data_IF_287667152085
#
_entry.id   IF_287667152085
#
_cell.length_a   1.000
_cell.length_b   1.000
_cell.length_c   1.000
_cell.angle_alpha   90.00
_cell.angle_beta   90.00
_cell.angle_gamma   90.00
#
_symmetry.space_group_name_H-M   'P 1'
#
loop_
_entity.id
_entity.type
_entity.pdbx_description
1 polymer ?
#
# COMPACT_ATOMS: atom_id res chain seq x y z
N UNK A 1 -30.48 53.31 50.26
CA UNK A 1 -30.40 53.92 48.43
C UNK A 1 -29.02 53.36 48.74
N UNK A 2 -28.71 52.24 48.31
CA UNK A 2 -27.38 51.73 47.35
C UNK A 2 -27.48 51.12 45.74
N UNK A 3 -27.58 51.31 44.97
CA UNK A 3 -27.18 50.77 43.82
C UNK A 3 -26.21 49.89 43.47
N UNK A 4 -26.09 48.75 43.20
CA UNK A 4 -25.30 47.89 43.08
C UNK A 4 -25.08 47.97 41.46
N UNK A 5 -23.61 48.23 41.00
CA UNK A 5 -23.38 48.64 39.33
C UNK A 5 -22.70 47.00 39.28
N UNK A 6 -23.33 46.40 38.24
CA UNK A 6 -23.26 45.15 37.78
C UNK A 6 -22.22 44.89 36.41
N UNK A 7 -20.86 44.87 37.16
CA UNK A 7 -19.90 44.99 35.57
C UNK A 7 -20.05 43.55 34.85
N UNK A 8 -20.51 43.35 33.38
CA UNK A 8 -20.79 42.14 32.43
C UNK A 8 -19.61 42.66 32.11
N UNK A 9 -18.50 41.13 32.37
CA UNK A 9 -17.19 40.37 31.56
C UNK A 9 -17.53 39.82 30.11
N UNK A 10 -17.01 40.85 29.15
CA UNK A 10 -17.68 39.77 27.69
C UNK A 10 -16.21 38.80 27.47
N UNK A 11 -16.45 37.81 27.55
CA UNK A 11 -15.30 36.47 27.05
C UNK A 11 -15.30 36.97 25.90
N UNK A 12 -14.85 37.12 24.70
CA UNK A 12 -14.07 37.29 23.47
C UNK A 12 -13.56 35.64 23.11
N UNK A 13 -14.38 34.64 22.57
CA UNK A 13 -12.97 33.64 22.64
C UNK A 13 -12.94 33.44 20.76
N UNK A 14 -11.77 33.66 20.89
CA UNK A 14 -10.97 33.55 19.29
C UNK A 14 -10.87 32.25 19.26
N UNK A 15 -12.06 31.73 17.70
CA UNK A 15 -11.86 30.70 17.72
C UNK A 15 -10.52 30.65 16.22
N UNK A 16 -9.32 29.73 16.57
CA UNK A 16 -8.52 30.39 15.82
C UNK A 16 -8.63 28.71 14.26
N UNK A 17 -9.44 29.32 13.82
CA UNK A 17 -9.80 28.39 12.69
C UNK A 17 -7.72 28.11 12.00
N UNK A 18 -7.32 26.69 12.04
CA UNK A 18 -6.06 26.15 11.59
C UNK A 18 -6.80 26.00 10.27
N UNK A 19 -6.93 26.82 9.16
CA UNK A 19 -7.09 26.25 8.12
C UNK A 19 -5.99 25.81 7.35
N UNK A 20 -5.43 24.59 7.02
CA UNK A 20 -4.91 23.66 6.05
C UNK A 20 -4.60 24.41 4.63
N UNK A 21 -3.66 25.53 4.30
CA UNK A 21 -3.74 26.32 3.22
C UNK A 21 -3.34 25.23 2.31
N UNK A 22 -4.42 24.92 1.38
CA UNK A 22 -4.27 24.04 0.13
C UNK A 22 -2.74 24.39 -0.73
N UNK A 23 -1.99 23.90 -1.22
CA UNK A 23 -0.70 24.15 -2.03
C UNK A 23 -1.38 25.29 -3.19
N UNK A 24 -0.30 25.95 -3.42
CA UNK A 24 -0.54 27.26 -4.94
C UNK A 24 -0.78 26.24 -6.42
N UNK A 25 -1.65 26.37 -7.22
CA UNK A 25 -2.29 25.70 -8.04
C UNK A 25 -0.89 25.17 -8.99
N UNK A 26 -0.09 26.03 -9.14
CA UNK A 26 1.36 26.13 -9.88
C UNK A 26 2.09 25.06 -9.34
N UNK A 27 2.79 25.28 -8.25
CA UNK A 27 3.38 24.07 -7.28
C UNK A 27 3.00 22.48 -7.28
N UNK A 28 1.79 22.62 -6.93
CA UNK A 28 1.24 21.30 -7.53
C UNK A 28 1.38 20.78 -8.83
N UNK A 29 0.99 21.58 -9.64
CA UNK A 29 1.51 21.26 -11.42
C UNK A 29 2.25 20.91 -11.44
N UNK A 30 3.60 21.46 -10.89
CA UNK A 30 4.88 21.50 -11.34
C UNK A 30 5.49 19.87 -10.34
N UNK A 31 4.65 19.74 -9.30
CA UNK A 31 5.33 18.61 -8.24
C UNK A 31 4.97 17.14 -8.82
N UNK A 32 3.56 17.74 -8.94
CA UNK A 32 2.65 15.92 -9.23
C UNK A 32 1.76 15.77 -10.63
N UNK A 33 1.83 16.81 -11.61
CA UNK A 33 1.48 16.68 -12.86
C UNK A 33 2.84 17.09 -13.96
N UNK A 34 4.05 17.17 -13.62
CA UNK A 34 5.16 18.32 -14.61
C UNK A 34 5.09 17.78 -16.17
N UNK A 35 4.26 16.59 -16.28
CA UNK A 35 4.04 16.21 -17.89
C UNK A 35 3.00 16.52 -18.78
N UNK A 36 1.91 17.19 -17.57
CA UNK A 36 0.51 17.48 -17.71
C UNK A 36 -0.49 15.73 -17.82
N UNK A 37 0.00 14.63 -17.26
CA UNK A 37 -0.60 13.65 -17.14
C UNK A 37 -0.44 13.36 -15.55
N UNK A 38 -1.10 12.18 -15.24
CA UNK A 38 -0.61 11.68 -14.06
C UNK A 38 -0.30 10.64 -14.17
N UNK A 39 1.37 10.14 -13.76
CA UNK A 39 2.09 8.90 -14.15
C UNK A 39 2.19 8.46 -12.81
N UNK A 40 1.22 7.11 -12.68
CA UNK A 40 0.65 6.32 -11.45
C UNK A 40 1.67 5.29 -11.22
N UNK A 41 3.03 4.70 -10.54
CA UNK A 41 3.82 3.55 -10.71
C UNK A 41 3.22 2.85 -9.79
N UNK A 42 2.50 1.45 -10.52
CA UNK A 42 1.76 0.27 -10.02
C UNK A 42 2.76 -1.02 -10.01
N UNK A 43 2.22 -1.75 -8.98
CA UNK A 43 2.92 -3.05 -9.06
C UNK A 43 1.93 -4.17 -9.67
N UNK A 44 2.28 -4.90 -10.39
CA UNK A 44 1.84 -6.13 -11.30
C UNK A 44 2.21 -7.27 -10.18
N UNK A 45 0.37 -7.75 -10.03
CA UNK A 45 0.73 -8.50 -9.43
C UNK A 45 -0.40 -10.34 -10.43
N UNK A 46 0.23 -11.69 -10.14
CA UNK A 46 -0.78 -12.08 -11.03
C UNK A 46 -1.66 -12.42 -10.62
N UNK A 47 -3.21 -12.28 -11.98
CA UNK A 47 -4.50 -12.92 -11.69
C UNK A 47 -4.32 -13.99 -10.36
N UNK A 48 -5.01 -14.19 -9.39
CA UNK A 48 -6.05 -13.61 -9.34
C UNK A 48 -6.25 -12.22 -8.06
N UNK A 49 -4.84 -11.97 -7.75
CA UNK A 49 -4.84 -11.04 -6.37
C UNK A 49 -4.68 -8.91 -7.48
N UNK A 50 -6.05 -8.70 -7.10
CA UNK A 50 -6.08 -7.57 -7.86
C UNK A 50 -5.81 -6.39 -6.23
N UNK A 51 -5.62 -6.53 -5.38
CA UNK A 51 -4.90 -5.49 -4.50
C UNK A 51 -4.08 -4.52 -5.58
N UNK A 52 -3.07 -4.77 -5.53
CA UNK A 52 -1.84 -3.76 -6.26
C UNK A 52 -2.63 -3.78 -7.79
N UNK A 53 -2.43 -4.41 -8.82
CA UNK A 53 -2.46 -4.13 -10.32
C UNK A 53 -2.89 -5.24 -11.29
N UNK A 54 -3.03 -5.65 -11.78
CA UNK A 54 -2.98 -7.13 -13.02
C UNK A 54 -3.66 -6.56 -13.93
N UNK A 55 -2.71 -6.75 -14.89
CA UNK A 55 -2.71 -6.71 -16.35
C UNK A 55 -4.07 -7.73 -16.74
N UNK A 56 -5.32 -7.35 -17.49
CA UNK A 56 -5.77 -7.76 -18.36
C UNK A 56 -5.56 -8.31 -19.51
N UNK A 57 -5.46 -10.04 -20.03
CA UNK A 57 -4.67 -10.87 -21.09
C UNK A 57 -5.64 -10.46 -22.19
N UNK A 58 -6.76 -10.32 -22.43
CA UNK A 58 -7.65 -9.67 -23.52
C UNK A 58 -7.44 -8.43 -24.12
N UNK A 59 -7.54 -7.70 -22.70
CA UNK A 59 -8.03 -5.92 -23.43
C UNK A 59 -6.61 -5.41 -23.16
N UNK A 60 -5.44 -6.15 -22.41
CA UNK A 60 -4.57 -5.62 -22.09
C UNK A 60 -4.61 -3.78 -20.89
N UNK A 61 -5.20 -3.94 -20.63
CA UNK A 61 -5.87 -2.81 -19.47
C UNK A 61 -5.38 -3.72 -18.23
N UNK A 62 -4.78 -2.50 -17.39
CA UNK A 62 -4.59 -2.18 -15.90
C UNK A 62 -5.95 -2.44 -14.99
N UNK A 63 -6.15 -3.46 -14.21
CA UNK A 63 -7.78 -3.21 -12.87
C UNK A 63 -6.80 -3.56 -11.50
N UNK A 64 -7.45 -2.91 -10.20
CA UNK A 64 -6.70 -3.32 -8.80
C UNK A 64 -6.70 -2.41 -8.11
N UNK A 65 -7.28 -2.52 -6.95
CA UNK A 65 -7.12 -0.95 -5.79
C UNK A 65 -6.13 0.10 -6.29
N UNK A 66 -5.00 0.13 -6.82
CA UNK A 66 -4.19 0.63 -6.90
C UNK A 66 -4.48 1.81 -8.43
N UNK A 67 -5.43 0.90 -9.56
CA UNK A 67 -5.18 1.29 -10.42
C UNK A 67 -6.26 2.22 -9.88
N UNK A 68 -7.83 1.95 -9.76
CA UNK A 68 -9.04 2.62 -8.75
C UNK A 68 -8.60 4.09 -8.66
N UNK A 69 -7.55 4.16 -7.56
CA UNK A 69 -7.67 4.98 -7.39
C UNK A 69 -6.78 6.24 -7.28
N UNK A 70 -5.80 5.32 -9.01
CA UNK A 70 -5.00 6.79 -9.52
C UNK A 70 -5.82 7.06 -10.33
N UNK A 71 -7.09 6.32 -11.26
CA UNK A 71 -8.00 6.54 -12.38
C UNK A 71 -8.59 8.30 -11.27
N UNK A 72 -8.93 7.63 -10.07
CA UNK A 72 -9.84 9.06 -9.37
C UNK A 72 -8.54 10.18 -9.53
N UNK A 73 -7.65 9.64 -8.93
CA UNK A 73 -6.62 10.92 -8.57
C UNK A 73 -6.62 11.56 -9.88
N UNK A 74 -6.54 11.04 -10.94
CA UNK A 74 -5.99 12.07 -12.21
C UNK A 74 -7.46 12.72 -13.06
N UNK A 75 -8.54 11.76 -12.42
CA UNK A 75 -10.00 12.40 -12.45
C UNK A 75 -10.24 13.75 -11.85
N UNK A 76 -10.26 14.01 -10.27
CA UNK A 76 -10.03 14.52 -9.74
C UNK A 76 -9.14 16.72 -10.16
N UNK A 77 -8.08 15.68 -10.33
CA UNK A 77 -6.65 16.96 -11.23
C UNK A 77 -7.31 17.13 -12.67
N UNK A 78 -7.99 17.15 -13.38
CA UNK A 78 -8.10 17.07 -14.54
C UNK A 78 -7.66 16.65 -15.76
N UNK A 79 -6.61 15.96 -15.58
CA UNK A 79 -5.55 15.35 -16.37
C UNK A 79 -5.63 13.95 -16.83
N UNK A 80 -4.86 13.40 -17.94
CA UNK A 80 -5.11 11.73 -18.09
C UNK A 80 -3.96 11.08 -17.09
N UNK A 81 -4.34 10.05 -16.92
CA UNK A 81 -3.62 8.99 -16.28
C UNK A 81 -2.86 8.39 -17.21
N UNK A 82 -1.19 7.41 -16.74
CA UNK A 82 -0.43 6.86 -17.51
C UNK A 82 -0.27 6.07 -16.54
N UNK A 83 -0.66 4.73 -16.28
CA UNK A 83 0.54 3.56 -15.54
C UNK A 83 1.48 2.75 -15.77
N UNK A 84 2.59 3.13 -14.92
CA UNK A 84 3.66 2.67 -15.46
C UNK A 84 3.87 1.36 -14.80
N UNK A 85 3.56 0.26 -15.07
CA UNK A 85 3.95 -1.18 -14.50
C UNK A 85 5.24 -1.53 -14.01
N UNK A 86 5.44 -2.18 -12.73
CA UNK A 86 6.88 -2.92 -11.97
C UNK A 86 6.45 -4.09 -11.38
N UNK A 87 6.80 -5.16 -11.59
CA UNK A 87 6.87 -6.51 -11.55
C UNK A 87 6.69 -6.90 -9.72
N UNK A 88 6.95 -5.45 -8.93
CA UNK A 88 7.00 -5.69 -7.18
C UNK A 88 7.24 -4.20 -7.12
N UNK A 89 6.63 -3.93 -5.30
CA UNK A 89 6.70 -2.74 -5.15
C UNK A 89 8.05 -2.13 -4.75
N UNK A 90 9.31 -3.04 -4.47
CA UNK A 90 10.35 -2.88 -4.43
C UNK A 90 10.98 -2.27 -6.01
N UNK A 91 10.64 -2.60 -6.72
CA UNK A 91 11.74 -1.95 -7.89
C UNK A 91 10.71 -0.41 -8.42
N UNK A 92 9.51 -0.32 -7.94
CA UNK A 92 8.62 1.46 -7.74
C UNK A 92 9.75 2.04 -6.80
N UNK A 93 10.34 1.88 -5.51
CA UNK A 93 11.29 2.22 -4.48
C UNK A 93 12.44 2.82 -5.40
N UNK A 94 13.21 1.88 -5.61
CA UNK A 94 14.88 1.78 -6.64
C UNK A 94 14.25 2.76 -7.26
N UNK A 95 13.18 3.22 -8.65
CA UNK A 95 12.95 3.92 -9.21
C UNK A 95 12.68 5.43 -8.66
N UNK A 96 12.07 5.28 -7.62
CA UNK A 96 11.67 6.53 -7.32
C UNK A 96 12.52 7.90 -7.36
N UNK A 97 14.05 8.14 -7.54
CA UNK A 97 14.76 9.19 -8.19
C UNK A 97 14.29 9.43 -9.31
N UNK A 98 14.50 8.58 -10.49
CA UNK A 98 14.47 8.77 -11.58
C UNK A 98 13.14 9.99 -12.60
N UNK A 99 12.78 10.21 -11.92
CA UNK A 99 11.90 11.05 -12.61
C UNK A 99 10.56 10.58 -13.34
N UNK A 100 10.35 9.34 -13.31
CA UNK A 100 9.86 8.58 -13.93
C UNK A 100 8.34 8.83 -13.66
N UNK A 101 8.25 8.49 -12.72
CA UNK A 101 6.83 8.50 -12.16
C UNK A 101 6.02 9.72 -10.88
N UNK A 102 4.69 9.97 -10.54
CA UNK A 102 4.78 10.79 -9.84
C UNK A 102 4.19 10.53 -8.66
N UNK A 103 3.22 9.52 -8.48
CA UNK A 103 2.27 8.59 -7.43
C UNK A 103 2.68 7.65 -7.59
N UNK A 104 2.60 7.02 -6.28
CA UNK A 104 2.00 5.29 -5.98
C UNK A 104 1.46 4.76 -4.87
N UNK A 105 1.01 3.80 -4.38
CA UNK A 105 0.13 3.53 -3.78
C UNK A 105 0.97 1.98 -3.02
N UNK A 106 1.70 1.83 -2.64
CA UNK A 106 2.49 0.74 -1.49
C UNK A 106 2.48 0.37 0.20
N UNK A 107 3.01 -0.37 0.57
CA UNK A 107 3.37 -0.65 1.92
C UNK A 107 4.09 0.43 2.66
N UNK A 108 4.00 0.96 3.56
CA UNK A 108 4.65 1.88 4.75
C UNK A 108 5.73 0.59 4.86
N UNK A 109 7.27 1.39 4.94
CA UNK A 109 8.12 0.66 5.40
C UNK A 109 9.23 1.66 5.80
N UNK A 110 10.38 1.28 6.78
CA UNK A 110 11.25 2.35 7.19
C UNK A 110 12.06 2.64 5.93
N UNK A 111 12.58 1.37 5.27
CA UNK A 111 13.64 1.87 4.36
C UNK A 111 13.13 2.33 3.15
N UNK A 112 11.79 2.25 2.82
CA UNK A 112 11.19 3.33 2.02
C UNK A 112 11.32 4.62 2.26
N UNK A 113 10.53 5.16 2.91
CA UNK A 113 11.00 6.47 3.70
C UNK A 113 12.44 7.01 3.40
N UNK A 114 13.46 6.56 3.10
CA UNK A 114 14.18 6.95 2.26
C UNK A 114 14.27 7.58 0.86
N UNK A 115 13.22 6.74 -0.01
CA UNK A 115 13.27 7.01 -1.29
C UNK A 115 11.96 7.85 -1.67
N UNK A 116 10.80 7.72 -0.87
CA UNK A 116 9.31 8.55 -1.18
C UNK A 116 8.74 9.02 0.67
N UNK A 117 7.92 9.86 0.46
CA UNK A 117 7.76 10.42 1.27
C UNK A 117 6.23 9.86 1.15
N UNK A 118 5.90 9.08 2.09
CA UNK A 118 4.24 8.52 2.48
C UNK A 118 3.47 9.48 2.92
N UNK A 119 1.68 9.84 2.40
CA UNK A 119 0.98 10.66 2.36
C UNK A 119 0.55 9.80 3.51
N UNK A 120 -1.26 9.84 3.36
CA UNK A 120 -2.22 9.00 4.58
C UNK A 120 -2.01 7.89 4.10
N UNK A 121 -2.80 6.77 4.57
CA UNK A 121 -2.68 5.00 4.58
C UNK A 121 -4.37 5.32 4.40
N UNK A 122 -4.74 4.64 3.68
CA UNK A 122 -5.73 3.85 3.04
C UNK A 122 -6.39 2.41 3.54
N UNK A 123 -5.44 1.55 3.60
CA UNK A 123 -5.65 0.06 4.05
C UNK A 123 -4.64 0.10 4.78
N UNK A 124 -5.22 -1.09 6.14
CA UNK A 124 -4.70 -1.87 6.89
C UNK A 124 -4.07 -3.07 6.41
N UNK A 125 -2.72 -3.43 5.85
CA UNK A 125 -2.35 -4.75 5.60
C UNK A 125 -1.43 -5.40 6.55
N UNK A 126 -2.47 -6.92 6.58
CA UNK A 126 -1.48 -7.73 7.65
C UNK A 126 -0.44 -8.80 6.52
N UNK A 127 0.59 -8.71 6.86
CA UNK A 127 1.39 -10.17 6.40
C UNK A 127 1.44 -11.70 7.11
N UNK A 128 1.38 -13.01 6.66
CA UNK A 128 1.50 -13.96 6.57
C UNK A 128 2.33 -15.20 5.97
N UNK A 129 1.95 -16.06 6.09
CA UNK A 129 2.84 -16.91 5.41
C UNK A 129 1.64 -17.80 4.79
N UNK A 130 2.24 -18.29 3.44
CA UNK A 130 1.31 -19.21 2.70
C UNK A 130 2.44 -20.59 2.71
N UNK A 131 1.91 -21.28 3.52
CA UNK A 131 2.51 -23.14 3.52
C UNK A 131 2.17 -24.04 2.61
N UNK A 132 3.01 -24.84 2.31
CA UNK A 132 3.12 -25.44 1.09
C UNK A 132 2.33 -26.67 1.20
N UNK A 133 1.50 -27.33 0.78
CA UNK A 133 0.77 -28.61 0.56
C UNK A 133 1.50 -29.52 1.97
N UNK A 134 1.00 -30.06 3.07
CA UNK A 134 0.97 -30.77 3.60
C UNK A 134 2.21 -30.56 4.89
N UNK A 135 2.69 -29.30 4.87
CA UNK A 135 3.36 -28.60 5.75
C UNK A 135 2.87 -28.27 7.33
N UNK A 136 3.82 -28.79 8.47
CA UNK A 136 3.13 -29.13 9.41
C UNK A 136 3.73 -27.51 10.27
N UNK A 137 4.03 -26.57 9.80
CA UNK A 137 3.47 -25.01 10.13
C UNK A 137 2.00 -24.97 10.55
N UNK A 138 1.52 -24.32 11.69
CA UNK A 138 0.12 -24.71 12.12
C UNK A 138 -0.17 -23.14 12.56
N UNK A 139 0.83 -22.45 12.61
CA UNK A 139 0.96 -21.06 13.49
C UNK A 139 2.28 -19.98 12.87
N UNK A 140 1.97 -18.59 12.77
CA UNK A 140 3.38 -17.78 11.77
C UNK A 140 4.22 -18.21 13.02
N UNK A 141 4.46 -18.12 14.19
CA UNK A 141 6.08 -18.51 15.04
C UNK A 141 6.60 -19.35 14.73
N UNK A 142 5.71 -20.68 14.37
CA UNK A 142 6.49 -21.96 13.68
C UNK A 142 7.48 -21.80 12.25
N UNK A 143 7.43 -20.80 11.38
CA UNK A 143 7.92 -20.39 10.44
C UNK A 143 9.52 -19.92 11.26
N UNK A 144 9.91 -19.45 12.49
CA UNK A 144 11.33 -18.66 12.70
C UNK A 144 11.86 -20.49 13.28
N UNK A 145 11.98 -21.31 12.79
CA UNK A 145 12.60 -22.66 13.28
C UNK A 145 14.04 -22.70 11.86
N UNK A 146 14.74 -23.51 12.61
CA UNK A 146 15.97 -24.00 11.95
C UNK A 146 15.75 -24.65 10.53
N UNK A 147 16.31 -24.97 9.79
CA UNK A 147 15.68 -26.09 8.51
C UNK A 147 14.25 -25.32 8.05
N UNK A 148 13.77 -24.04 8.51
CA UNK A 148 12.52 -23.52 7.53
C UNK A 148 12.85 -22.30 6.61
N UNK A 149 12.25 -22.73 5.02
CA UNK A 149 12.67 -22.12 4.08
C UNK A 149 11.67 -21.13 3.82
N UNK A 150 12.12 -19.68 3.80
CA UNK A 150 10.90 -18.59 3.61
C UNK A 150 11.71 -17.95 2.22
N UNK A 151 10.45 -18.33 1.14
CA UNK A 151 10.65 -17.30 0.43
C UNK A 151 9.75 -16.06 0.27
N UNK A 152 10.13 -15.20 -0.37
CA UNK A 152 9.34 -14.09 -0.97
C UNK A 152 9.74 -12.98 -2.06
N UNK A 153 9.25 -11.58 -2.10
CA UNK A 153 9.62 -11.03 -3.10
C UNK A 153 10.89 -10.09 -2.22
N UNK A 154 11.48 -9.80 -3.65
CA UNK A 154 12.99 -9.08 -2.58
C UNK A 154 13.17 -7.85 -2.80
N UNK A 155 13.18 -7.06 -2.10
CA UNK A 155 13.06 -5.53 -1.68
C UNK A 155 11.63 -5.15 -1.22
N UNK A 156 11.10 -6.14 -0.81
CA UNK A 156 9.70 -5.71 -0.32
C UNK A 156 9.35 -5.72 1.26
N UNK A 157 8.65 -4.77 1.90
CA UNK A 157 8.42 -4.67 3.26
C UNK A 157 8.05 -5.56 3.91
N UNK A 158 7.61 -6.62 3.32
CA UNK A 158 6.58 -7.64 4.27
C UNK A 158 7.90 -8.47 4.29
N UNK A 159 8.58 -8.95 3.00
CA UNK A 159 10.18 -9.70 2.86
C UNK A 159 10.83 -9.51 3.82
N UNK A 160 11.45 -8.20 4.26
CA UNK A 160 12.25 -7.84 5.16
C UNK A 160 11.36 -7.85 6.88
N UNK A 161 10.19 -7.64 6.94
CA UNK A 161 9.66 -8.02 7.98
C UNK A 161 9.70 -9.67 8.73
N UNK A 162 9.37 -10.22 7.44
CA UNK A 162 9.73 -11.98 7.74
C UNK A 162 11.06 -12.47 8.23
N UNK A 163 12.17 -11.40 7.43
CA UNK A 163 13.42 -11.76 8.05
C UNK A 163 13.60 -10.73 9.65
N UNK A 164 13.22 -9.91 9.77
CA UNK A 164 13.33 -9.10 11.27
C UNK A 164 12.28 -10.72 12.24
N UNK A 165 11.20 -11.18 11.65
CA UNK A 165 10.28 -11.77 12.67
C UNK A 165 10.62 -13.29 12.62
N UNK A 166 11.35 -13.89 11.63
CA UNK A 166 11.71 -15.31 12.03
C UNK A 166 13.46 -15.63 11.64
N UNK A 167 14.00 -14.86 12.00
CA UNK A 167 15.79 -14.42 12.32
C UNK A 167 16.38 -16.33 12.60
N UNK A 168 15.61 -17.14 12.22
CA UNK A 168 16.24 -18.76 12.59
C UNK A 168 16.03 -19.36 11.14
N UNK A 169 14.90 -18.87 10.29
CA UNK A 169 14.86 -19.23 9.43
C UNK A 169 15.85 -18.93 8.28
N UNK A 170 15.71 -20.00 7.32
CA UNK A 170 16.51 -19.28 5.74
C UNK A 170 15.68 -18.81 5.04
N UNK A 171 16.05 -18.04 4.00
CA UNK A 171 15.21 -16.74 3.34
C UNK A 171 15.65 -16.98 1.63
N UNK A 172 14.84 -16.92 1.33
CA UNK A 172 14.91 -17.47 -0.47
C UNK A 172 14.37 -15.69 -1.03
N UNK A 173 14.93 -14.76 -1.69
CA UNK A 173 14.47 -14.04 -2.29
C UNK A 173 13.96 -14.03 -4.12
N UNK A 174 13.22 -13.90 -4.33
CA UNK A 174 12.55 -13.92 -5.77
C UNK A 174 11.79 -12.55 -5.89
N UNK A 175 12.17 -12.79 -7.49
CA UNK A 175 12.06 -11.19 -8.18
C UNK A 175 10.38 -11.03 -8.04
N UNK A 176 9.58 -12.46 -8.49
CA UNK A 176 7.95 -11.86 -8.18
C UNK A 176 7.22 -12.84 -8.00
N UNK A 177 6.05 -12.45 -8.08
CA UNK A 177 5.37 -13.99 -7.43
C UNK A 177 5.03 -15.22 -7.76
N UNK A 178 5.68 -15.00 -9.81
CA UNK A 178 5.23 -16.45 -10.71
C UNK A 178 6.79 -17.16 -9.84
N UNK A 179 7.78 -16.61 -9.70
CA UNK A 179 8.63 -16.60 -9.22
C UNK A 179 9.01 -17.46 -7.89
N UNK A 180 8.04 -16.91 -6.82
CA UNK A 180 7.38 -17.91 -5.51
C UNK A 180 6.71 -18.98 -5.44
N UNK A 181 5.89 -19.24 -6.86
CA UNK A 181 5.04 -20.16 -7.19
C UNK A 181 5.89 -21.51 -7.24
N UNK A 182 6.59 -20.81 -8.41
CA UNK A 182 7.82 -21.63 -8.92
C UNK A 182 8.61 -22.30 -7.85
N UNK A 183 9.10 -21.94 -6.97
CA UNK A 183 10.27 -22.16 -5.86
C UNK A 183 9.49 -23.09 -4.78
N UNK A 184 8.38 -22.94 -4.70
CA UNK A 184 7.23 -23.66 -3.60
C UNK A 184 7.19 -25.04 -4.63
N UNK A 185 6.60 -25.07 -5.74
CA UNK A 185 6.40 -26.07 -6.51
C UNK A 185 7.52 -27.25 -6.68
N UNK A 186 8.64 -26.38 -6.72
CA UNK A 186 9.71 -27.39 -6.80
C UNK A 186 10.56 -27.68 -5.40
N UNK A 187 9.87 -27.23 -4.40
CA UNK A 187 10.11 -27.55 -3.29
C UNK A 187 11.19 -27.48 -2.57
N UNK A 188 11.75 -25.93 -2.81
CA UNK A 188 13.01 -24.99 -2.88
C UNK A 188 12.43 -24.34 -1.06
N UNK A 189 11.40 -24.11 -1.37
CA UNK A 189 10.51 -23.00 0.27
C UNK A 189 9.96 -23.59 0.79
N UNK A 190 9.03 -24.08 1.88
CA UNK A 190 8.37 -24.05 2.70
C UNK A 190 7.02 -23.64 2.97
N UNK A 191 7.21 -22.24 3.00
CA UNK A 191 6.67 -21.13 2.60
C UNK A 191 6.53 -19.76 2.20
N UNK A 192 5.91 -19.53 2.01
CA UNK A 192 5.92 -17.66 1.05
C UNK A 192 5.24 -16.91 1.50
N UNK A 193 6.25 -15.66 2.23
CA UNK A 193 5.75 -14.55 2.94
C UNK A 193 5.23 -13.55 1.93
N UNK A 194 4.17 -13.18 2.80
CA UNK A 194 3.07 -11.90 1.79
C UNK A 194 2.41 -11.24 2.14
N UNK A 195 1.31 -10.26 1.65
CA UNK A 195 0.11 -9.58 2.02
C UNK A 195 -1.02 -10.66 2.18
N UNK A 196 -1.90 -10.88 3.61
CA UNK A 196 -3.01 -11.71 3.17
C UNK A 196 -3.25 -11.56 2.19
N UNK A 197 -3.71 -10.57 1.48
CA UNK A 197 -4.48 -10.49 0.21
C UNK A 197 -3.93 -10.84 -0.89
N UNK A 198 -2.58 -10.40 -0.97
CA UNK A 198 -1.98 -11.18 -2.07
C UNK A 198 -2.17 -12.79 -2.04
N UNK A 199 -1.63 -13.54 -0.86
CA UNK A 199 -1.95 -14.85 -0.66
C UNK A 199 -3.36 -15.51 -1.18
N UNK A 200 -4.50 -14.73 -0.49
CA UNK A 200 -5.51 -15.37 -1.14
C UNK A 200 -5.92 -15.92 -2.57
N UNK A 201 -5.20 -15.28 -3.11
CA UNK A 201 -5.47 -15.75 -4.73
C UNK A 201 -3.84 -16.46 -5.20
N UNK A 202 -2.91 -16.86 -4.09
CA UNK A 202 -1.97 -18.00 -4.55
C UNK A 202 -2.48 -19.18 -4.32
N UNK A 203 -3.95 -19.58 -3.07
CA UNK A 203 -3.90 -20.74 -2.64
C UNK A 203 -5.22 -21.73 -3.96
N UNK A 204 -5.34 -20.83 -4.53
CA UNK A 204 -5.79 -21.34 -5.63
C UNK A 204 -4.91 -21.83 -7.22
N UNK A 205 -3.78 -21.29 -7.06
CA UNK A 205 -2.49 -21.31 -7.69
C UNK A 205 -1.49 -22.73 -7.18
N UNK A 206 -1.80 -22.69 -5.93
CA UNK A 206 -0.47 -24.28 -5.27
C UNK A 206 -2.15 -25.20 -4.58
N UNK A 207 -2.71 -25.78 -5.40
CA UNK A 207 -3.64 -26.92 -4.55
C UNK A 207 -2.91 -27.19 -3.30
N UNK A 208 -3.62 -27.49 -2.29
CA UNK A 208 -3.05 -28.13 -0.59
C UNK A 208 -2.85 -27.29 -0.03
N UNK A 209 -2.16 -25.58 -0.17
CA UNK A 209 -1.41 -24.85 0.04
C UNK A 209 -2.49 -24.50 1.32
N UNK A 210 -2.32 -23.59 2.13
CA UNK A 210 -2.97 -22.97 3.21
C UNK A 210 -2.50 -21.70 3.85
N UNK A 211 -2.81 -20.69 4.13
CA UNK A 211 -2.46 -19.12 4.61
C UNK A 211 -2.85 -19.54 6.34
N UNK A 212 -1.57 -19.33 6.83
CA UNK A 212 -1.76 -19.42 7.92
C UNK A 212 -2.70 -17.75 9.01
N UNK A 213 -3.39 -18.30 10.24
CA UNK A 213 -3.80 -17.37 11.24
C UNK A 213 -2.84 -16.33 11.53
N UNK A 214 -3.40 -15.57 11.75
CA UNK A 214 -2.62 -14.13 12.32
C UNK A 214 -1.78 -13.61 11.64
N UNK A 215 -0.32 -13.04 11.72
CA UNK A 215 0.46 -12.14 11.24
C UNK A 215 1.45 -12.09 11.69
N UNK A 216 2.69 -12.11 11.14
CA UNK A 216 4.09 -11.49 11.80
C UNK A 216 4.37 -10.16 11.44
N UNK A 217 3.00 -9.70 10.35
CA UNK A 217 3.52 -7.52 10.25
C UNK A 217 2.27 -7.18 10.38
N UNK A 218 1.53 -6.16 10.91
CA UNK A 218 0.90 -5.42 11.09
C UNK A 218 1.19 -4.19 10.42
N UNK A 219 0.75 -3.72 9.20
CA UNK A 219 1.23 -2.20 8.93
C UNK A 219 0.04 -1.27 7.74
N UNK A 220 0.62 -0.52 7.25
CA UNK A 220 -0.81 0.20 6.27
C UNK A 220 -0.21 0.33 4.98
N UNK A 221 -0.84 0.15 4.20
CA UNK A 221 -0.70 1.08 2.56
C UNK A 221 -1.01 2.15 2.15
N UNK A 222 0.05 3.28 2.00
CA UNK A 222 -0.65 4.33 1.79
C UNK A 222 -0.03 5.06 0.60
N UNK A 223 -0.64 6.22 0.24
CA UNK A 223 -0.06 6.71 -1.15
C UNK A 223 1.13 7.46 -0.70
N UNK A 224 1.93 7.59 -1.85
CA UNK A 224 3.32 7.82 -1.72
C UNK A 224 3.49 8.96 -2.51
N UNK A 225 4.87 9.73 -2.79
CA UNK A 225 5.18 10.30 -4.28
C UNK A 225 6.84 10.24 -4.02
N UNK A 226 7.69 10.58 -5.02
CA UNK A 226 8.75 11.03 -4.73
C UNK A 226 9.55 11.77 -3.63
N UNK A 227 10.57 11.80 -3.25
CA UNK A 227 10.88 12.69 -1.95
C UNK A 227 11.10 14.07 -2.24
N UNK A 228 10.85 15.00 -1.29
CA UNK A 228 10.68 16.42 -1.70
C UNK A 228 9.49 16.93 -2.26
N UNK A 229 8.52 15.85 -2.66
CA UNK A 229 7.36 16.71 -3.20
C UNK A 229 6.20 16.99 -1.64
N UNK A 230 6.43 18.21 -1.55
CA UNK A 230 5.88 18.42 -0.05
C UNK A 230 4.42 18.79 -0.44
N UNK A 231 4.01 19.70 -1.74
CA UNK A 231 2.57 20.32 -2.25
C UNK A 231 1.96 19.26 -3.22
N UNK A 232 2.29 18.26 -3.53
CA UNK A 232 2.12 16.84 -4.24
C UNK A 232 1.88 15.79 -3.17
N UNK A 233 2.81 15.80 -2.14
CA UNK A 233 1.95 14.90 -0.99
C UNK A 233 1.02 15.13 -0.27
N UNK A 234 0.81 16.64 0.20
CA UNK A 234 -0.46 17.18 0.89
C UNK A 234 -1.77 17.12 0.14
N UNK A 235 -1.56 17.39 -1.33
CA UNK A 235 -2.74 17.20 -2.01
C UNK A 235 -3.42 15.51 -2.08
N UNK A 236 -2.06 14.26 -2.36
CA UNK A 236 -2.86 13.00 -2.21
C UNK A 236 -2.96 12.98 -1.06
N UNK A 237 -2.48 13.21 0.04
CA UNK A 237 -3.01 12.94 1.19
C UNK A 237 -4.23 13.55 1.57
N UNK A 238 -4.57 14.77 1.18
CA UNK A 238 -6.12 15.21 1.51
C UNK A 238 -6.92 14.53 0.33
N UNK A 239 -6.53 13.89 -0.79
CA UNK A 239 -7.28 13.18 -1.89
C UNK A 239 -7.67 11.76 -1.11
N UNK A 240 -6.74 10.98 -0.43
CA UNK A 240 -6.96 9.79 0.12
C UNK A 240 -7.64 9.86 1.15
N UNK A 241 -8.03 11.07 2.10
CA UNK A 241 -9.11 11.40 3.14
C UNK A 241 -10.45 11.27 2.31
N UNK A 242 -10.58 12.60 1.12
CA UNK A 242 -11.58 12.45 0.66
C UNK A 242 -12.36 10.96 0.13
N UNK A 243 -11.34 10.11 -0.47
CA UNK A 243 -11.56 8.81 -0.84
C UNK A 243 -11.56 7.92 0.69
N UNK A 244 -11.54 7.76 1.43
CA UNK A 244 -12.00 7.01 2.26
C UNK A 244 -12.86 7.57 2.98
N UNK A 245 -13.48 8.73 2.96
CA UNK A 245 -14.81 9.10 3.56
C UNK A 245 -16.32 9.47 2.47
N UNK A 246 -15.99 9.28 0.68
CA UNK A 246 -17.12 9.02 -0.04
C UNK A 246 -17.58 7.46 0.09
N UNK A 247 -16.39 6.73 0.60
CA UNK A 247 -16.38 5.48 0.15
C UNK A 247 -15.69 4.56 -0.98
N UNK A 248 -14.71 5.75 -1.07
CA UNK A 248 -14.50 5.21 -3.01
C UNK A 248 -13.18 4.35 -2.30
N UNK A 249 -12.15 4.34 -1.49
CA UNK A 249 -11.70 3.00 -0.91
C UNK A 249 -12.10 1.59 -0.68
N UNK A 250 -13.36 1.70 -0.07
CA UNK A 250 -14.47 0.64 0.22
C UNK A 250 -14.66 -0.19 -1.14
N UNK A 251 -15.11 1.00 -2.03
CA UNK A 251 -16.05 0.23 -3.15
C UNK A 251 -14.75 -0.01 -4.52
N UNK A 252 -13.65 0.14 -4.57
CA UNK A 252 -12.06 -0.44 -4.91
C UNK A 252 -11.84 -1.50 -4.38
N UNK A 253 -11.91 -1.53 -3.17
CA UNK A 253 -11.53 -3.33 -2.41
C UNK A 253 -12.68 -3.97 -2.82
N UNK A 254 -13.36 -3.76 -2.56
CA UNK A 254 -14.74 -4.57 -3.15
C UNK A 254 -14.88 -5.17 -4.61
N UNK A 255 -14.64 -4.18 -5.36
CA UNK A 255 -14.61 -4.67 -6.54
C UNK A 255 -13.42 -5.67 -7.13
N UNK A 256 -12.60 -5.67 -6.14
CA UNK A 256 -11.49 -6.83 -6.42
C UNK A 256 -11.49 -7.91 -5.72
N UNK A 257 -12.89 -8.39 -4.89
CA UNK A 257 -12.97 -9.46 -3.93
C UNK A 257 -12.41 -9.17 -2.74
N UNK A 258 -12.09 -8.28 -2.03
CA UNK A 258 -11.48 -7.63 -0.84
C UNK A 258 -12.07 -7.48 0.03
N UNK A 259 -13.37 -7.51 0.42
CA UNK A 259 -14.36 -6.88 1.06
C UNK A 259 -13.80 -7.32 2.57
N UNK A 260 -13.31 -8.11 3.12
CA UNK A 260 -12.93 -8.65 4.60
C UNK A 260 -11.14 -7.62 4.94
N UNK A 261 -11.03 -6.96 3.79
CA UNK A 261 -9.93 -6.24 3.86
C UNK A 261 -9.93 -4.17 4.65
N UNK A 262 -9.37 -4.28 5.66
CA UNK A 262 -10.37 -3.23 6.33
C UNK A 262 -9.48 -1.56 5.66
N UNK A 263 -10.37 -0.45 5.65
CA UNK A 263 -10.14 0.87 5.49
C UNK A 263 -9.17 1.24 6.44
N UNK A 264 -8.06 2.28 6.36
CA UNK A 264 -7.36 2.66 6.94
C UNK A 264 -8.42 3.88 8.07
N UNK A 265 -8.40 3.93 9.01
CA UNK A 265 -8.79 5.25 9.82
C UNK A 265 -8.63 6.21 9.61
N UNK A 266 -9.64 7.67 9.78
CA UNK A 266 -9.44 8.93 8.94
C UNK A 266 -8.32 9.17 10.08
N UNK A 267 -7.72 9.79 8.69
CA UNK A 267 -6.33 10.96 9.79
C UNK A 267 -5.18 9.92 9.33
N UNK A 268 -5.35 8.73 9.83
CA UNK A 268 -4.18 7.96 9.77
C UNK A 268 -2.71 8.02 8.79
N UNK A 269 -1.78 8.33 9.35
CA UNK A 269 -0.37 8.46 9.15
C UNK A 269 0.21 7.32 9.10
N UNK A 270 0.95 6.91 8.17
CA UNK A 270 2.15 6.19 8.15
C UNK A 270 3.26 6.48 9.28
#
# INVERSE_FOLDING_TARGET
>A
MTIASRVGALVTTVILAFGTAMPAKADLVKELIPTGKLRVAIAIAPAPSAFYAVKDGTTGKFRGVTVDLGAALARKLGVPVEFLPHLASGEIQNSAASGKWDVTFMPVDEERKKFVDFGNAYHLLQSTYLVAPGSKLAKVEDANAPGVRIGGIANTATFRAAQRTAPTATFVAVPGVDAAIAAMNADEIDCIAMSRESLSGLVTKIPGSRTLEGGFLNSSTAVAVPKGKADALAYVSAFIEEAKANGLVRKALDSMNLQNSQVAPAGMKP
#
